data_IF_299544975105
#
_entry.id   IF_299544975105
#
_cell.length_a   1.000
_cell.length_b   1.000
_cell.length_c   1.000
_cell.angle_alpha   90.00
_cell.angle_beta   90.00
_cell.angle_gamma   90.00
#
_symmetry.space_group_name_H-M   'P 1'
#
loop_
_entity.id
_entity.type
_entity.pdbx_description
1 polymer ?
#
# COMPACT_ATOMS: atom_id res chain seq x y z
N UNK A 1 -14.59 52.65 -46.61
CA UNK A 1 -13.32 52.16 -46.90
C UNK A 1 -12.67 51.12 -46.21
N UNK A 2 -12.56 49.67 -46.87
CA UNK A 2 -12.21 48.68 -46.08
C UNK A 2 -10.34 48.63 -46.53
N UNK A 3 -10.16 48.35 -44.51
CA UNK A 3 -8.83 47.89 -45.06
C UNK A 3 -8.34 46.44 -44.51
N UNK A 4 -8.36 45.57 -45.35
CA UNK A 4 -7.64 44.11 -44.76
C UNK A 4 -6.46 44.63 -44.22
N UNK A 5 -6.29 43.97 -42.92
CA UNK A 5 -4.94 43.76 -42.87
C UNK A 5 -4.43 42.28 -41.90
N UNK A 6 -3.36 41.65 -42.69
CA UNK A 6 -3.17 40.40 -42.69
C UNK A 6 -3.45 39.60 -41.28
N UNK A 7 -4.17 38.28 -41.80
CA UNK A 7 -3.86 36.99 -40.45
C UNK A 7 -2.25 36.55 -40.30
N UNK A 8 -1.35 37.56 -39.44
CA UNK A 8 0.19 37.06 -38.35
C UNK A 8 -0.55 35.55 -38.00
N UNK A 9 -0.39 34.76 -38.68
CA UNK A 9 -0.38 32.87 -38.67
C UNK A 9 1.15 33.33 -37.50
N UNK A 10 1.10 33.37 -36.11
CA UNK A 10 2.31 32.96 -35.41
C UNK A 10 1.97 31.89 -34.69
N UNK A 11 2.20 30.75 -35.72
CA UNK A 11 2.39 29.19 -34.91
C UNK A 11 3.28 29.13 -33.84
N UNK A 12 2.70 29.03 -32.54
CA UNK A 12 3.09 29.09 -31.30
C UNK A 12 3.59 27.59 -30.99
N UNK A 13 4.65 27.28 -31.28
CA UNK A 13 5.24 25.86 -30.91
C UNK A 13 4.78 25.11 -29.79
N UNK A 14 3.78 24.87 -29.53
CA UNK A 14 4.19 24.43 -27.93
C UNK A 14 4.75 23.32 -27.29
N UNK A 15 5.76 23.19 -27.00
CA UNK A 15 6.74 22.71 -26.67
C UNK A 15 6.13 21.62 -25.23
N UNK A 16 5.48 20.46 -25.47
CA UNK A 16 5.19 19.61 -24.44
C UNK A 16 6.36 19.52 -23.38
N UNK A 17 6.28 19.94 -22.31
CA UNK A 17 7.32 19.66 -21.60
C UNK A 17 6.90 18.10 -20.81
N UNK A 18 7.46 17.32 -21.16
CA UNK A 18 6.96 16.23 -20.15
C UNK A 18 7.04 16.57 -18.24
N UNK A 19 6.04 16.76 -17.98
CA UNK A 19 5.95 16.43 -16.46
C UNK A 19 6.33 15.51 -15.93
N UNK A 20 7.55 15.37 -15.56
CA UNK A 20 8.64 14.45 -14.56
C UNK A 20 7.57 14.08 -13.11
N UNK A 21 7.01 13.37 -13.39
CA UNK A 21 6.37 13.08 -12.03
C UNK A 21 7.49 12.61 -10.81
N UNK A 22 8.29 13.69 -10.19
CA UNK A 22 9.29 13.49 -9.11
C UNK A 22 8.44 13.09 -7.82
N UNK A 23 8.87 11.81 -7.93
CA UNK A 23 7.67 11.10 -6.17
C UNK A 23 8.80 11.77 -5.09
N UNK A 24 7.91 12.51 -4.20
CA UNK A 24 8.19 12.99 -3.23
C UNK A 24 8.32 12.42 -1.98
N UNK A 25 9.76 12.36 -1.28
CA UNK A 25 10.33 11.19 -0.26
C UNK A 25 9.63 11.57 0.97
N UNK A 26 8.30 11.30 2.09
CA UNK A 26 8.19 11.67 3.00
C UNK A 26 8.56 10.74 4.38
N UNK A 27 8.39 11.52 5.49
CA UNK A 27 9.21 10.92 6.81
C UNK A 27 8.14 10.43 7.53
N UNK A 28 7.43 9.29 8.27
CA UNK A 28 6.87 9.06 9.48
C UNK A 28 7.21 10.55 10.42
N UNK A 29 5.78 10.82 11.25
CA UNK A 29 5.58 11.69 11.82
C UNK A 29 4.82 10.86 12.96
N UNK A 30 3.81 10.35 12.87
CA UNK A 30 3.12 9.97 14.14
C UNK A 30 1.75 9.02 13.29
N UNK A 31 1.42 7.94 13.86
CA UNK A 31 0.51 7.30 13.08
C UNK A 31 -0.74 6.76 14.31
N UNK A 32 -1.97 6.67 13.42
CA UNK A 32 -3.22 6.91 14.62
C UNK A 32 -4.05 5.68 13.81
N UNK A 33 -4.84 4.89 14.72
CA UNK A 33 -5.78 3.34 14.50
C UNK A 33 -7.24 3.92 14.86
N UNK A 34 -7.84 4.32 13.39
CA UNK A 34 -8.96 4.62 13.13
C UNK A 34 -9.58 2.85 12.93
N UNK A 35 -10.97 3.30 13.78
CA UNK A 35 -12.00 1.61 13.90
C UNK A 35 -10.77 0.47 12.82
N UNK A 36 -11.23 0.64 11.47
CA UNK A 36 -10.98 -0.67 10.53
C UNK A 36 -9.76 -0.18 9.59
N UNK A 37 -8.89 1.01 10.06
CA UNK A 37 -7.78 1.89 9.41
C UNK A 37 -6.57 2.02 10.18
N UNK A 38 -5.36 2.32 9.83
CA UNK A 38 -4.26 2.70 10.30
C UNK A 38 -4.08 3.78 9.25
N UNK A 39 -3.90 5.25 9.62
CA UNK A 39 -3.64 5.98 9.27
C UNK A 39 -2.09 6.83 9.65
N UNK A 40 -1.34 6.87 8.20
CA UNK A 40 0.02 6.98 8.50
C UNK A 40 0.12 8.39 8.12
N UNK A 41 0.79 9.64 9.60
CA UNK A 41 1.30 10.66 8.76
C UNK A 41 2.55 11.27 8.61
N UNK A 42 2.85 11.75 7.33
CA UNK A 42 4.17 11.92 6.70
C UNK A 42 4.60 13.53 6.34
N UNK A 43 5.72 14.08 6.94
CA UNK A 43 6.42 15.20 6.61
C UNK A 43 7.06 15.12 5.07
N UNK A 44 6.56 15.58 4.49
CA UNK A 44 6.81 16.14 2.79
C UNK A 44 7.26 17.53 2.58
N UNK A 45 8.43 17.81 3.03
CA UNK A 45 9.04 19.21 2.81
C UNK A 45 8.39 20.38 3.55
N UNK A 46 7.84 19.64 4.96
CA UNK A 46 7.35 20.83 5.45
C UNK A 46 5.55 20.51 5.71
N UNK A 47 5.20 19.71 4.90
CA UNK A 47 3.78 19.25 4.60
C UNK A 47 3.61 18.19 5.08
N UNK A 48 2.15 18.35 6.12
CA UNK A 48 1.69 16.98 6.36
C UNK A 48 0.80 16.20 5.28
N UNK A 49 1.68 15.16 4.91
CA UNK A 49 0.74 13.92 4.08
C UNK A 49 0.17 12.41 4.74
N UNK A 50 -0.97 12.16 4.55
CA UNK A 50 -1.53 10.92 5.38
C UNK A 50 -1.33 9.69 4.07
N UNK A 51 -1.40 8.80 4.50
CA UNK A 51 -1.55 7.20 3.72
C UNK A 51 -2.47 6.21 5.21
N UNK A 52 -3.79 6.22 4.38
CA UNK A 52 -4.98 5.24 5.13
C UNK A 52 -4.28 3.84 4.34
N UNK A 53 -4.85 2.95 5.43
CA UNK A 53 -4.56 1.63 4.98
C UNK A 53 -5.68 0.62 5.53
N UNK A 54 -6.18 0.12 5.05
CA UNK A 54 -7.48 -0.80 5.24
C UNK A 54 -7.22 -2.03 6.22
N UNK A 55 -7.61 -2.13 7.61
CA UNK A 55 -7.86 -3.44 8.04
C UNK A 55 -7.48 -4.80 7.24
N UNK A 56 -8.05 -4.52 5.77
CA UNK A 56 -8.47 -5.96 5.04
C UNK A 56 -6.73 -5.93 4.06
N UNK A 57 -5.90 -4.52 3.99
CA UNK A 57 -5.06 -4.71 3.27
C UNK A 57 -3.99 -4.80 4.19
N UNK A 58 -4.05 -5.09 5.42
CA UNK A 58 -3.15 -5.75 6.37
C UNK A 58 -3.60 -6.81 6.47
N UNK A 59 -4.57 -7.15 6.88
CA UNK A 59 -4.79 -8.66 7.00
C UNK A 59 -6.17 -8.76 5.98
N UNK A 60 -5.67 -9.90 5.04
CA UNK A 60 -6.71 -9.97 4.00
C UNK A 60 -7.49 -11.21 4.51
N UNK A 61 -8.57 -11.33 4.00
CA UNK A 61 -9.74 -12.17 4.10
C UNK A 61 -9.13 -13.62 3.64
N UNK A 62 -8.01 -13.69 2.78
CA UNK A 62 -8.21 -14.89 2.53
C UNK A 62 -5.83 -14.77 2.19
N UNK A 63 -5.45 -15.73 2.67
CA UNK A 63 -3.80 -15.71 2.54
C UNK A 63 -3.22 -17.19 2.29
N UNK A 64 -2.60 -17.24 1.03
CA UNK A 64 -1.75 -18.62 0.52
C UNK A 64 -0.98 -19.18 1.63
N UNK A 65 -1.11 -20.29 2.34
CA UNK A 65 0.04 -20.65 2.73
C UNK A 65 0.54 -22.01 2.31
N UNK A 66 2.17 -21.77 2.17
CA UNK A 66 3.08 -22.83 1.35
C UNK A 66 3.15 -23.37 2.77
N UNK A 67 1.91 -24.81 2.73
CA UNK A 67 2.63 -25.93 3.65
C UNK A 67 3.15 -27.12 3.16
N UNK A 68 4.43 -26.81 3.14
CA UNK A 68 4.71 -28.16 2.71
C UNK A 68 4.64 -29.27 3.75
N UNK A 69 3.85 -30.61 3.22
CA UNK A 69 3.11 -31.69 3.96
C UNK A 69 4.48 -32.45 4.68
N UNK A 70 4.68 -32.61 5.66
CA UNK A 70 5.97 -33.52 6.44
C UNK A 70 5.87 -34.50 5.98
N UNK A 71 4.98 -35.32 4.89
CA UNK A 71 4.87 -37.05 4.66
C UNK A 71 4.29 -37.14 3.63
N UNK A 72 4.70 -36.68 2.66
CA UNK A 72 3.85 -37.00 1.08
C UNK A 72 4.96 -36.28 0.29
N UNK A 73 4.91 -37.08 -1.10
CA UNK A 73 5.97 -36.59 -1.84
C UNK A 73 5.95 -34.73 -2.56
N UNK A 74 6.63 -33.65 -2.54
CA UNK A 74 6.34 -32.42 -2.35
C UNK A 74 5.97 -32.47 -3.97
N UNK A 75 4.16 -32.36 -4.02
CA UNK A 75 3.57 -31.63 -5.33
C UNK A 75 4.10 -30.12 -5.18
N UNK A 76 4.75 -29.93 -7.13
CA UNK A 76 5.30 -28.77 -6.72
C UNK A 76 4.47 -27.31 -6.34
N UNK A 77 3.54 -27.46 -5.86
CA UNK A 77 2.60 -25.96 -5.37
C UNK A 77 1.25 -26.55 -4.78
N UNK A 78 1.62 -27.28 -3.11
CA UNK A 78 0.39 -27.15 -2.35
C UNK A 78 0.62 -26.05 -1.06
N UNK A 79 -0.25 -25.10 -2.26
CA UNK A 79 -0.36 -23.40 -1.51
C UNK A 79 -1.86 -24.14 -0.85
N UNK A 80 -2.26 -23.70 0.30
CA UNK A 80 -3.58 -23.73 0.78
C UNK A 80 -3.82 -22.84 1.49
N UNK A 81 -4.82 -22.25 1.32
CA UNK A 81 -5.87 -20.99 1.21
C UNK A 81 -6.80 -21.03 2.83
N UNK A 82 -5.71 -19.87 3.73
CA UNK A 82 -6.45 -19.84 4.64
C UNK A 82 -7.26 -18.63 5.17
N UNK A 83 -8.29 -18.81 5.77
CA UNK A 83 -9.81 -18.38 5.98
C UNK A 83 -9.27 -17.34 6.99
N UNK A 84 -9.36 -15.44 7.10
CA UNK A 84 -9.12 -14.84 8.16
C UNK A 84 -10.33 -15.46 9.36
N UNK A 85 -9.71 -15.07 10.60
CA UNK A 85 -10.28 -15.41 11.90
C UNK A 85 -10.71 -14.29 12.44
N UNK A 86 -9.43 -13.34 13.39
CA UNK A 86 -9.38 -12.83 13.62
C UNK A 86 -7.94 -11.78 13.73
N UNK A 87 -7.64 -10.64 14.55
CA UNK A 87 -6.62 -9.62 14.60
C UNK A 87 -6.23 -9.53 15.97
N UNK A 88 -5.17 -9.27 16.02
CA UNK A 88 -4.60 -8.33 17.16
C UNK A 88 -3.36 -7.61 17.26
N UNK A 89 -3.00 -6.55 18.12
CA UNK A 89 -1.96 -6.15 18.25
C UNK A 89 -1.56 -6.83 19.14
N UNK A 90 0.28 -6.22 18.92
CA UNK A 90 0.93 -7.30 19.73
C UNK A 90 2.56 -6.37 19.80
N UNK A 91 2.60 -5.62 20.38
CA UNK A 91 3.57 -4.50 20.99
C UNK A 91 3.75 -3.53 19.14
N UNK A 92 4.60 -3.36 18.68
CA UNK A 92 4.63 -2.94 17.62
C UNK A 92 4.23 -3.96 16.24
N UNK A 93 3.76 -4.71 16.05
CA UNK A 93 3.32 -5.65 15.24
C UNK A 93 1.51 -5.93 15.41
N UNK A 94 1.02 -6.11 14.20
CA UNK A 94 -0.37 -6.91 13.66
C UNK A 94 -0.20 -8.56 13.74
N UNK A 95 -0.74 -9.06 14.45
CA UNK A 95 -1.09 -10.64 14.25
C UNK A 95 -2.53 -11.24 13.69
N UNK A 96 -2.30 -11.52 12.40
CA UNK A 96 -3.30 -11.83 11.36
C UNK A 96 -3.95 -13.66 11.77
N UNK A 97 -4.53 -14.14 12.09
CA UNK A 97 -4.67 -15.39 12.30
C UNK A 97 -6.22 -16.04 11.13
N UNK A 98 -5.09 -17.38 10.77
CA UNK A 98 -6.14 -17.78 9.71
C UNK A 98 -6.71 -19.08 9.82
N UNK A 99 -7.51 -19.93 9.38
CA UNK A 99 -7.48 -21.40 9.75
C UNK A 99 -7.51 -21.72 8.16
N UNK A 100 -6.43 -22.58 8.05
CA UNK A 100 -6.45 -23.29 7.08
C UNK A 100 -6.48 -24.68 6.97
N UNK A 101 -7.45 -25.21 6.96
CA UNK A 101 -7.95 -26.81 6.94
C UNK A 101 -8.23 -27.47 8.29
N UNK A 102 -8.47 -26.45 9.60
CA UNK A 102 -9.30 -26.40 10.81
C UNK A 102 -7.74 -26.20 11.73
N UNK A 103 -6.32 -25.85 11.10
CA UNK A 103 -4.93 -24.81 11.81
C UNK A 103 -5.56 -23.91 11.63
N UNK A 104 -4.38 -23.52 12.95
CA UNK A 104 -5.03 -21.78 12.69
C UNK A 104 -2.84 -21.44 12.46
N UNK A 105 -2.99 -20.79 11.65
CA UNK A 105 -1.70 -20.11 11.30
C UNK A 105 -1.73 -18.58 11.20
N UNK A 106 -0.63 -17.96 12.10
CA UNK A 106 -0.10 -16.69 12.56
C UNK A 106 0.50 -15.81 11.26
N UNK A 107 0.16 -14.79 10.71
CA UNK A 107 1.04 -13.99 9.95
C UNK A 107 1.02 -12.89 10.74
N UNK A 108 2.51 -12.28 11.20
CA UNK A 108 2.81 -11.27 11.40
C UNK A 108 3.21 -10.23 10.67
N UNK A 109 2.69 -9.32 11.16
CA UNK A 109 3.03 -7.83 10.23
C UNK A 109 3.56 -6.74 11.03
N UNK A 110 4.72 -6.33 10.75
CA UNK A 110 5.56 -5.68 11.36
C UNK A 110 4.88 -4.20 11.29
N UNK A 111 5.30 -3.12 12.25
CA UNK A 111 4.88 -1.70 12.30
C UNK A 111 5.22 -1.00 11.18
N UNK A 112 6.28 -1.06 10.46
CA UNK A 112 6.96 -0.35 9.80
C UNK A 112 6.39 -1.21 8.40
N UNK A 113 5.86 -2.20 8.28
CA UNK A 113 5.17 -2.80 7.23
C UNK A 113 3.58 -2.07 7.34
N UNK A 114 3.30 -1.70 8.04
CA UNK A 114 2.37 -0.94 8.33
C UNK A 114 2.10 0.55 7.95
N UNK A 115 2.93 1.25 8.93
CA UNK A 115 3.80 2.26 8.61
C UNK A 115 4.96 2.96 8.30
N UNK A 116 5.42 2.47 7.09
CA UNK A 116 6.67 2.80 6.81
C UNK A 116 7.54 4.19 7.08
N UNK A 117 8.70 3.83 7.82
CA UNK A 117 9.19 4.87 7.89
C UNK A 117 9.56 6.17 7.28
N UNK A 118 9.24 5.64 5.61
CA UNK A 118 9.49 6.31 4.76
C UNK A 118 8.60 6.19 4.09
N UNK A 119 8.09 7.04 3.08
CA UNK A 119 7.41 6.71 1.61
C UNK A 119 7.10 8.20 0.97
N UNK A 120 6.90 7.55 -0.34
CA UNK A 120 7.11 8.34 -2.03
C UNK A 120 5.47 8.64 -1.99
N UNK A 121 5.47 9.68 -1.91
CA UNK A 121 4.20 10.50 -2.61
C UNK A 121 4.19 10.94 -4.01
#
# INVERSE_FOLDING_TARGET
MKRQFGIFMFIASFTLVPDSAQATTGFLQSEESQAFAKVCFYDVLGETHSLNIGATDLCLLTHDFDVTPKLQPPTENAQKTGFFKQEQASGFSKLCSYDVLGEVYVLTIGGTEICPLTYKF
#
